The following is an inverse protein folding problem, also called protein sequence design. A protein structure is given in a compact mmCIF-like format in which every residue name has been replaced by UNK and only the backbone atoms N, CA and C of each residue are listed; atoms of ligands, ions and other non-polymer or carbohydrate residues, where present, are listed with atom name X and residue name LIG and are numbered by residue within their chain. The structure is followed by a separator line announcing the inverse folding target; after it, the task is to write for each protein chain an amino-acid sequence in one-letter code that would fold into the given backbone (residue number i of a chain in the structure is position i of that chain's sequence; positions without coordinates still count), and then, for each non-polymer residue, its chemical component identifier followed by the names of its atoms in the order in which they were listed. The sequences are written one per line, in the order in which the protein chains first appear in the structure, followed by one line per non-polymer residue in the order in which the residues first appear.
data_IF_315969652800
#
_entry.id   IF_315969652800
#
_cell.length_a   1.000
_cell.length_b   1.000
_cell.length_c   1.000
_cell.angle_alpha   90.00
_cell.angle_beta   90.00
_cell.angle_gamma   90.00
#
_symmetry.space_group_name_H-M   'P 1'
#
loop_
_entity.id
_entity.type
_entity.pdbx_description
1 polymer ?
#
# COMPACT_ATOMS: atom_id res chain seq x y z
N UNK A 1 19.00 -2.29 16.17
CA UNK A 1 17.90 -3.22 16.38
C UNK A 1 17.64 -3.38 17.49
N UNK A 2 15.61 -3.09 16.87
CA UNK A 2 15.27 -3.60 18.74
C UNK A 2 14.79 -4.58 18.50
N UNK A 3 14.39 -5.42 19.73
CA UNK A 3 13.75 -6.79 19.33
C UNK A 3 12.93 -6.80 19.36
N UNK A 4 11.65 -7.29 18.19
CA UNK A 4 10.72 -8.18 17.98
C UNK A 4 9.54 -7.56 17.42
N UNK A 5 9.48 -6.35 17.02
CA UNK A 5 8.65 -5.97 15.98
C UNK A 5 8.11 -5.92 14.60
N UNK A 6 7.69 -7.43 14.24
CA UNK A 6 7.67 -7.85 13.15
C UNK A 6 6.20 -6.85 12.18
N UNK A 7 6.77 -5.83 11.34
CA UNK A 7 6.11 -4.76 10.90
C UNK A 7 6.19 -5.27 9.61
N UNK A 8 4.87 -5.05 8.69
CA UNK A 8 4.27 -5.12 7.41
C UNK A 8 4.95 -3.81 6.63
N UNK A 9 6.28 -4.22 6.25
CA UNK A 9 7.42 -2.60 5.66
C UNK A 9 7.77 -3.22 4.41
N UNK A 10 8.25 -2.32 3.30
CA UNK A 10 9.55 -2.41 2.79
C UNK A 10 10.57 -3.48 3.32
N UNK A 11 11.20 -3.68 2.50
CA UNK A 11 12.20 -4.66 3.33
C UNK A 11 13.74 -3.82 2.93
N UNK A 12 14.47 -3.74 4.17
CA UNK A 12 15.10 -2.40 4.28
C UNK A 12 16.28 -2.38 3.68
N UNK A 13 16.61 -3.76 2.79
CA UNK A 13 17.59 -4.20 1.54
C UNK A 13 17.10 -3.08 0.47
N UNK A 14 16.01 -3.31 -0.05
CA UNK A 14 15.31 -2.33 -1.23
C UNK A 14 14.71 -1.16 -1.01
N UNK A 15 14.31 -0.68 0.04
CA UNK A 15 14.09 0.79 0.75
C UNK A 15 12.77 0.59 0.46
N UNK A 16 12.24 0.43 -0.93
CA UNK A 16 11.06 0.92 -1.32
C UNK A 16 10.35 -0.48 -2.17
N UNK A 17 9.22 -0.44 -2.65
CA UNK A 17 8.28 -1.50 -3.35
C UNK A 17 8.46 -3.12 -2.52
N UNK A 18 7.57 -4.44 -2.77
CA UNK A 18 8.02 -4.93 -2.47
C UNK A 18 9.44 -6.61 -2.29
N UNK A 19 8.91 -7.31 -1.41
CA UNK A 19 9.59 -8.97 -1.85
C UNK A 19 8.52 -9.19 -2.29
N UNK A 20 9.01 -10.77 -3.17
CA UNK A 20 8.20 -11.88 -3.50
C UNK A 20 7.60 -12.40 -2.14
N UNK A 21 6.17 -11.83 -2.44
CA UNK A 21 4.80 -12.55 -1.72
C UNK A 21 5.15 -14.09 -1.34
N UNK A 22 4.64 -14.93 -0.85
CA UNK A 22 5.02 -16.33 -0.85
C UNK A 22 3.21 -16.36 -1.38
N UNK A 23 2.30 -15.68 -0.90
CA UNK A 23 0.87 -16.12 -1.21
C UNK A 23 0.29 -14.10 -1.31
N UNK A 24 -1.05 -14.31 -2.01
CA UNK A 24 -1.69 -12.95 -2.21
C UNK A 24 -2.26 -12.15 -1.28
N UNK A 25 -1.58 -11.45 -0.62
CA UNK A 25 -2.54 -10.31 0.46
C UNK A 25 -3.86 -10.64 0.32
N UNK A 26 -4.27 -11.08 1.47
CA UNK A 26 -5.98 -10.72 2.01
C UNK A 26 -6.19 -9.77 2.80
N UNK A 27 -6.98 -8.76 2.94
CA UNK A 27 -7.81 -7.52 3.34
C UNK A 27 -9.14 -8.53 3.90
N UNK A 28 -9.14 -8.16 4.82
CA UNK A 28 -10.66 -8.33 6.03
C UNK A 28 -11.25 -7.47 6.69
N UNK A 29 -12.43 -7.20 6.18
CA UNK A 29 -13.16 -6.47 6.61
C UNK A 29 -14.10 -6.59 7.56
N UNK A 30 -13.71 -6.46 8.98
CA UNK A 30 -15.21 -6.43 10.30
C UNK A 30 -15.64 -5.21 10.08
N UNK A 31 -16.83 -5.04 10.53
CA UNK A 31 -17.91 -4.06 10.19
C UNK A 31 -17.41 -3.53 11.85
N UNK A 32 -17.43 -4.52 12.86
CA UNK A 32 -17.17 -4.34 14.41
C UNK A 32 -15.68 -3.28 14.70
N UNK A 33 -14.82 -3.23 13.05
CA UNK A 33 -13.16 -2.99 13.63
C UNK A 33 -13.46 -1.84 13.31
N UNK A 34 -14.78 -1.14 12.53
CA UNK A 34 -14.27 0.42 11.71
C UNK A 34 -15.17 -0.12 10.24
N UNK A 35 -15.11 1.12 9.55
CA UNK A 35 -15.79 1.41 8.42
C UNK A 35 -14.60 0.78 7.26
N UNK A 36 -15.51 0.31 6.27
CA UNK A 36 -14.89 0.35 4.79
C UNK A 36 -13.50 1.36 4.63
N UNK A 37 -12.28 0.71 4.31
CA UNK A 37 -11.59 1.79 3.40
C UNK A 37 -12.07 2.71 2.79
N UNK A 38 -11.30 3.91 2.75
CA UNK A 38 -11.35 4.88 1.63
C UNK A 38 -10.22 4.41 0.61
N UNK A 39 -10.62 5.07 -0.48
CA UNK A 39 -10.02 4.75 -1.23
C UNK A 39 -8.41 5.41 -1.35
N UNK A 40 -7.87 5.31 0.13
CA UNK A 40 -5.85 5.87 0.46
C UNK A 40 -6.59 5.56 1.96
N UNK A 41 -5.47 4.19 2.48
CA UNK A 41 -5.19 4.26 3.81
C UNK A 41 -3.64 3.70 3.78
N UNK A 42 -3.18 3.98 5.10
CA UNK A 42 -1.34 3.62 5.60
C UNK A 42 -2.17 2.46 6.49
N UNK A 43 -1.19 1.18 6.13
CA UNK A 43 -1.14 0.27 6.78
C UNK A 43 0.38 -0.06 6.86
N UNK A 44 0.74 0.88 8.24
CA UNK A 44 2.33 0.19 8.33
C UNK A 44 3.12 1.22 7.52
N UNK A 45 4.50 0.31 6.64
CA UNK A 45 4.97 0.53 6.12
C UNK A 45 4.51 1.07 4.21
N UNK A 46 3.42 0.19 4.47
CA UNK A 46 2.63 0.25 2.84
C UNK A 46 1.43 0.83 2.95
N UNK A 47 0.90 1.00 1.38
CA UNK A 47 -0.29 2.06 1.11
C UNK A 47 -1.45 1.03 0.97
N UNK A 48 -2.69 0.92 1.45
CA UNK A 48 -3.97 0.51 0.89
C UNK A 48 -4.49 1.16 -0.07
N UNK A 49 -4.72 0.93 -1.48
CA UNK A 49 -4.74 1.83 -2.40
C UNK A 49 -6.46 1.21 -2.89
N UNK A 50 -7.65 1.80 -3.42
CA UNK A 50 -8.84 1.43 -3.85
C UNK A 50 -8.62 1.07 -5.84
N UNK A 51 -8.93 0.26 -6.58
CA UNK A 51 -8.54 0.36 -8.02
C UNK A 51 -8.85 1.80 -8.54
N UNK A 52 -9.87 2.29 -8.33
CA UNK A 52 -10.04 3.70 -9.01
C UNK A 52 -8.52 5.07 -8.75
N UNK A 53 -8.44 4.86 -7.29
CA UNK A 53 -7.06 5.34 -6.74
C UNK A 53 -5.49 5.31 -7.55
N UNK A 54 -5.49 3.70 -7.42
CA UNK A 54 -4.51 2.74 -8.49
C UNK A 54 -4.43 3.62 -9.69
N UNK A 55 -5.59 3.39 -10.51
CA UNK A 55 -5.58 4.26 -11.68
C UNK A 55 -5.31 5.64 -11.97
N UNK A 56 -5.49 6.27 -10.99
CA UNK A 56 -5.21 7.48 -10.86
C UNK A 56 -3.52 7.49 -10.46
N UNK A 57 -2.92 6.88 -9.86
CA UNK A 57 -1.87 7.01 -9.76
C UNK A 57 -0.86 6.60 -10.75
N UNK A 58 -1.29 5.30 -11.74
CA UNK A 58 -0.85 4.39 -13.04
C UNK A 58 -0.74 6.15 -13.80
N UNK A 59 -1.88 6.65 -13.96
CA UNK A 59 -2.76 7.78 -15.28
C UNK A 59 -0.85 9.06 -14.72
N UNK A 60 -0.89 9.25 -13.80
CA UNK A 60 -0.19 10.26 -13.23
C UNK A 60 1.56 10.04 -13.35
N UNK A 61 1.81 8.95 -12.95
CA UNK A 61 3.07 7.88 -13.01
C UNK A 61 3.19 6.88 -13.04
N UNK A 62 2.95 5.88 -14.07
CA UNK A 62 3.23 4.74 -14.23
C UNK A 62 4.35 4.00 -13.69
N UNK A 63 5.30 4.87 -13.38
CA UNK A 63 6.50 4.61 -12.63
C UNK A 63 6.84 4.81 -11.24
N UNK A 64 5.68 5.57 -10.12
CA UNK A 64 6.10 5.85 -9.17
C UNK A 64 5.58 5.43 -8.14
N UNK A 65 5.12 4.10 -8.50
CA UNK A 65 4.31 3.14 -7.61
C UNK A 65 4.60 1.47 -7.98
N UNK A 66 4.82 1.13 -6.96
CA UNK A 66 4.66 -0.50 -7.24
C UNK A 66 3.58 -1.38 -6.57
N UNK A 67 2.89 -2.23 -7.34
CA UNK A 67 1.63 -2.63 -7.29
C UNK A 67 1.41 -3.92 -6.53
N UNK A 68 0.52 -4.56 -5.47
CA UNK A 68 0.39 -5.85 -5.33
C UNK A 68 -1.18 -6.07 -5.52
N UNK A 69 -1.71 -6.97 -6.10
CA UNK A 69 -3.26 -7.10 -5.83
C UNK A 69 -3.90 -7.73 -4.26
N UNK A 70 -4.89 -7.54 -4.04
CA UNK A 70 -5.09 -8.41 -2.89
C UNK A 70 -6.66 -8.97 -2.95
N UNK A 71 -6.72 -10.01 -2.28
CA UNK A 71 -8.21 -10.47 -1.90
C UNK A 71 -8.74 -9.66 -0.95
N UNK A 72 -10.21 -9.56 -0.96
CA UNK A 72 -10.77 -8.89 0.16
C UNK A 72 -12.43 -9.57 0.27
N UNK A 73 -12.42 -9.51 1.22
CA UNK A 73 -13.70 -10.36 2.43
C UNK A 73 -14.49 -9.87 3.16
N UNK A 74 -15.71 -9.77 3.22
CA UNK A 74 -16.43 -9.15 4.26
C UNK A 74 -16.22 -10.47 5.01
N UNK A 75 -16.80 -9.93 6.13
CA UNK A 75 -17.02 -11.13 8.01
C UNK A 75 -17.51 -12.31 7.43
N UNK A 76 -18.40 -11.82 6.59
CA UNK A 76 -19.51 -12.99 6.30
C UNK A 76 -19.05 -14.20 5.00
N UNK A 77 -17.52 -13.79 4.73
CA UNK A 77 -17.00 -14.52 3.75
C UNK A 77 -16.95 -13.92 2.16
N UNK A 78 -18.18 -12.97 2.11
CA UNK A 78 -18.25 -12.83 0.81
C UNK A 78 -17.15 -11.91 -0.40
N UNK A 79 -16.82 -11.71 -0.95
CA UNK A 79 -16.28 -10.77 -1.84
C UNK A 79 -16.79 -9.36 -1.57
N UNK A 80 -15.81 -8.61 -1.39
CA UNK A 80 -15.65 -7.19 -1.19
C UNK A 80 -14.85 -6.20 -2.27
N UNK A 81 -14.70 -4.92 -2.84
CA UNK A 81 -14.25 -4.55 -3.22
C UNK A 81 -12.79 -4.48 -3.50
N UNK A 82 -12.30 -4.54 -4.75
CA UNK A 82 -10.95 -4.66 -5.08
C UNK A 82 -10.06 -3.33 -4.22
N UNK A 83 -9.15 -4.18 -4.21
CA UNK A 83 -7.83 -2.85 -3.23
C UNK A 83 -6.02 -3.84 -3.85
N UNK A 84 -6.01 -3.24 -3.72
CA UNK A 84 -4.37 -3.26 -3.72
C UNK A 84 -3.14 -2.52 -2.59
N UNK A 85 -2.53 -3.59 -2.15
CA UNK A 85 -1.23 -2.96 -1.70
C UNK A 85 -0.19 -1.74 -2.72
N UNK A 86 0.60 -0.50 -1.99
CA UNK A 86 0.98 0.23 -2.98
C UNK A 86 2.31 0.61 -2.32
N UNK A 87 3.38 0.99 -2.89
CA UNK A 87 4.39 1.34 -2.33
C UNK A 87 4.56 2.79 -3.32
N UNK A 88 5.58 3.70 -2.96
CA UNK A 88 6.18 5.05 -3.57
C UNK A 88 7.94 4.43 -4.00
N UNK A 89 8.28 4.28 -5.33
CA UNK A 89 9.18 3.47 -5.46
C UNK A 89 10.39 4.13 -6.21
N UNK A 90 9.58 5.61 -6.64
CA UNK A 90 10.45 6.71 -7.24
C UNK A 90 10.55 7.71 -6.31
N UNK A 91 11.42 8.02 -6.17
CA UNK A 91 11.79 9.22 -5.21
C UNK A 91 12.11 10.77 -6.57
N UNK A 92 11.49 11.45 -6.48
CA UNK A 92 11.65 12.54 -7.26
C UNK A 92 11.92 13.58 -6.15
N UNK A 93 13.41 14.52 -6.78
CA UNK A 93 13.77 15.80 -5.97
C UNK A 93 12.44 16.60 -6.31
N UNK A 94 11.55 17.28 -5.78
CA UNK A 94 10.79 18.22 -6.09
C UNK A 94 10.73 19.37 -5.50
N UNK A 95 12.42 19.46 -4.65
CA UNK A 95 12.07 20.84 -3.40
C UNK A 95 13.35 20.91 -3.46
N UNK A 96 13.84 22.29 -4.53
CA UNK A 96 15.07 22.91 -4.55
C UNK A 96 15.41 23.32 -3.30
N UNK A 97 16.30 22.54 -2.63
CA UNK A 97 16.63 22.32 -1.07
C UNK A 97 17.65 23.76 -0.86
N UNK A 98 18.87 24.01 -1.80
CA UNK A 98 19.29 25.74 -1.93
C UNK A 98 18.31 26.50 -1.90
N UNK A 99 17.08 26.80 -2.21
CA UNK A 99 16.36 27.80 -1.94
C UNK A 99 15.09 28.06 -0.56
N UNK A 100 15.66 26.72 -0.40
CA UNK A 100 14.84 26.46 1.27
C UNK A 100 15.48 27.78 2.06
N UNK A 101 14.34 28.46 2.57
CA UNK A 101 14.75 29.52 3.84
C UNK A 101 14.43 28.84 4.85
#
# INVERSE_FOLDING_TARGET
MTPGLIVFAPPPAKGHGFAELPEKPQLVHYPKEGKMPRDLEILHGYLIVSERLKRVFEDVDAAGFEFVDCDFTLADGSQGPKYYLADVVRVLDAIDEARRK
#
